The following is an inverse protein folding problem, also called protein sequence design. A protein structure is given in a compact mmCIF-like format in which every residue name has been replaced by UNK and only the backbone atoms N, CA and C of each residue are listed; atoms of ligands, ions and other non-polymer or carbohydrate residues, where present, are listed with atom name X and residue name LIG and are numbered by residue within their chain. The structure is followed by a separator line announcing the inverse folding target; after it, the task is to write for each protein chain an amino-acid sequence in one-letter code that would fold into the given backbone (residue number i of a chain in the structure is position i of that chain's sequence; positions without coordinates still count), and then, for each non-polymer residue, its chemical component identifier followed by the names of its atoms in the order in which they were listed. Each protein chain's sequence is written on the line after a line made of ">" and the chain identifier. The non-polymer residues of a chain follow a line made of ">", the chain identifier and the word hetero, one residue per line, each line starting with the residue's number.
data_IF_114913213588
#
_entry.id   IF_114913213588
#
_cell.length_a   1.000
_cell.length_b   1.000
_cell.length_c   1.000
_cell.angle_alpha   90.00
_cell.angle_beta   90.00
_cell.angle_gamma   90.00
#
_symmetry.space_group_name_H-M   'P 1'
#
loop_
_entity.id
_entity.type
_entity.pdbx_description
1 polymer ?
#
# COMPACT_ATOMS: atom_id res chain seq x y z
N UNK A 1 -30.18 -35.42 -21.62
CA UNK A 1 -30.20 -35.18 -20.13
C UNK A 1 -28.41 -34.89 -20.44
N UNK A 2 -28.18 -33.63 -19.94
CA UNK A 2 -27.17 -32.86 -19.84
C UNK A 2 -26.61 -33.22 -18.41
N UNK A 3 -25.52 -33.37 -18.19
CA UNK A 3 -25.07 -33.77 -16.85
C UNK A 3 -23.65 -32.49 -16.31
N UNK A 4 -23.97 -31.86 -15.41
CA UNK A 4 -23.03 -30.99 -14.61
C UNK A 4 -21.74 -31.78 -14.17
N UNK A 5 -20.35 -31.36 -14.63
CA UNK A 5 -19.13 -31.46 -14.50
C UNK A 5 -18.71 -30.43 -12.88
N UNK A 6 -17.86 -31.61 -11.97
CA UNK A 6 -17.19 -31.22 -10.41
C UNK A 6 -16.01 -31.66 -11.42
N UNK A 7 -15.37 -30.69 -10.06
CA UNK A 7 -13.92 -30.87 -9.64
C UNK A 7 -13.88 -31.66 -8.42
N UNK A 8 -12.83 -32.59 -7.80
CA UNK A 8 -12.72 -33.56 -6.99
C UNK A 8 -11.37 -32.95 -6.42
N UNK A 9 -10.61 -32.75 -5.93
CA UNK A 9 -9.86 -32.48 -5.24
C UNK A 9 -9.78 -33.77 -3.92
N UNK A 10 -8.57 -34.37 -4.53
CA UNK A 10 -8.36 -35.73 -2.92
C UNK A 10 -7.12 -35.46 -2.25
N UNK A 11 -6.71 -35.09 -0.82
CA UNK A 11 -5.15 -34.84 -0.33
C UNK A 11 -5.90 -35.86 1.34
N UNK A 12 -5.07 -36.61 1.30
CA UNK A 12 -4.93 -37.66 2.69
C UNK A 12 -6.19 -38.12 3.00
N UNK A 13 -6.53 -38.61 1.70
CA UNK A 13 -8.00 -39.27 2.01
C UNK A 13 -9.21 -38.35 1.90
N UNK A 14 -9.06 -36.75 2.69
CA UNK A 14 -10.10 -36.14 2.63
C UNK A 14 -10.31 -35.37 1.31
N UNK A 15 -11.25 -35.52 0.91
CA UNK A 15 -11.77 -34.72 -0.54
C UNK A 15 -12.50 -33.77 -0.14
N UNK A 16 -12.51 -32.49 -1.44
CA UNK A 16 -13.24 -31.33 -1.39
C UNK A 16 -13.63 -31.44 -2.89
N UNK A 17 -14.80 -30.63 -2.91
CA UNK A 17 -15.27 -30.38 -4.45
C UNK A 17 -16.05 -29.56 -4.97
N UNK A 18 -16.44 -28.83 -5.81
CA UNK A 18 -16.67 -27.60 -6.57
C UNK A 18 -17.00 -27.85 -7.85
N UNK A 19 -17.99 -26.91 -8.06
CA UNK A 19 -18.87 -27.03 -10.01
C UNK A 19 -18.07 -26.93 -10.06
N UNK A 20 -18.12 -27.18 -11.71
CA UNK A 20 -16.76 -26.45 -12.70
C UNK A 20 -17.85 -25.48 -14.27
N UNK A 21 -18.86 -25.12 -13.53
CA UNK A 21 -19.95 -24.35 -14.57
C UNK A 21 -20.05 -25.23 -15.98
N UNK A 22 -19.93 -26.07 -16.06
CA UNK A 22 -19.58 -26.65 -17.78
C UNK A 22 -20.98 -27.74 -17.47
N UNK A 23 -21.67 -28.10 -18.54
CA UNK A 23 -22.27 -29.79 -18.37
C UNK A 23 -21.80 -29.90 -19.71
N UNK A 24 -21.68 -31.21 -20.08
CA UNK A 24 -21.68 -32.85 -20.72
C UNK A 24 -22.55 -33.94 -21.01
N UNK A 25 -22.91 -34.24 -22.47
CA UNK A 25 -23.68 -35.15 -22.62
C UNK A 25 -22.76 -36.20 -21.45
N UNK A 26 -23.72 -37.27 -20.96
CA UNK A 26 -22.56 -38.32 -20.46
C UNK A 26 -21.82 -39.37 -21.39
N UNK A 27 -22.38 -39.53 -22.63
CA UNK A 27 -22.11 -40.28 -23.89
C UNK A 27 -21.23 -39.86 -24.58
N UNK A 28 -20.39 -38.65 -24.22
CA UNK A 28 -19.41 -37.64 -24.39
C UNK A 28 -18.28 -37.57 -23.56
N UNK A 29 -18.51 -38.37 -22.26
CA UNK A 29 -18.12 -38.51 -20.75
C UNK A 29 -16.86 -39.84 -20.71
N UNK A 30 -15.75 -39.52 -20.87
CA UNK A 30 -15.18 -41.13 -20.25
C UNK A 30 -14.83 -40.96 -18.44
N UNK A 31 -15.25 -41.94 -18.16
CA UNK A 31 -15.05 -41.63 -16.61
C UNK A 31 -13.85 -42.05 -16.34
N UNK A 32 -13.24 -43.10 -16.81
CA UNK A 32 -11.79 -43.40 -16.19
C UNK A 32 -11.00 -42.56 -16.83
N UNK A 33 -11.09 -41.46 -17.75
CA UNK A 33 -10.06 -41.09 -18.01
C UNK A 33 -10.65 -39.94 -17.54
N UNK A 34 -11.59 -39.17 -16.92
CA UNK A 34 -12.08 -37.84 -16.47
C UNK A 34 -11.77 -36.63 -17.35
N UNK A 35 -12.45 -37.03 -18.69
CA UNK A 35 -12.38 -36.46 -20.16
C UNK A 35 -13.30 -36.71 -21.11
N UNK A 36 -13.22 -35.53 -21.93
CA UNK A 36 -14.82 -35.17 -22.73
C UNK A 36 -13.94 -36.46 -24.01
N UNK A 37 -15.01 -37.30 -24.69
CA UNK A 37 -14.50 -37.77 -26.07
C UNK A 37 -15.41 -37.32 -26.90
N UNK A 38 -14.75 -37.87 -28.56
CA UNK A 38 -14.77 -37.34 -29.68
C UNK A 38 -13.99 -36.14 -30.03
N UNK A 39 -14.23 -35.30 -31.34
CA UNK A 39 -13.42 -34.92 -31.51
C UNK A 39 -14.53 -33.38 -32.08
N UNK A 40 -15.66 -33.12 -31.34
CA UNK A 40 -16.03 -31.87 -31.55
C UNK A 40 -15.35 -30.44 -30.50
N UNK A 41 -15.41 -29.53 -31.26
CA UNK A 41 -15.23 -28.24 -30.74
C UNK A 41 -15.29 -28.24 -29.41
N UNK A 42 -16.28 -28.29 -28.88
CA UNK A 42 -17.53 -28.82 -27.29
C UNK A 42 -16.14 -29.74 -26.58
N UNK A 43 -15.67 -30.99 -27.04
CA UNK A 43 -15.13 -32.22 -26.17
C UNK A 43 -14.03 -31.50 -26.26
N UNK A 44 -13.03 -30.86 -27.14
CA UNK A 44 -11.63 -30.12 -27.11
C UNK A 44 -11.64 -28.94 -26.33
N UNK A 45 -13.02 -28.13 -26.28
CA UNK A 45 -12.83 -26.72 -25.40
C UNK A 45 -13.32 -27.29 -24.09
N UNK A 46 -13.55 -28.61 -23.40
CA UNK A 46 -13.64 -28.93 -22.60
C UNK A 46 -12.77 -29.61 -21.59
N UNK A 47 -12.23 -30.58 -22.24
CA UNK A 47 -10.45 -30.65 -22.05
C UNK A 47 -9.38 -29.78 -22.01
N UNK A 48 -8.81 -28.58 -22.39
CA UNK A 48 -8.90 -27.52 -22.62
C UNK A 48 -8.99 -27.03 -21.05
N UNK A 49 -10.40 -26.73 -20.59
CA UNK A 49 -10.40 -26.11 -19.60
C UNK A 49 -10.23 -26.98 -18.10
N UNK A 50 -10.43 -28.51 -18.07
CA UNK A 50 -10.21 -29.55 -17.44
C UNK A 50 -8.60 -29.28 -17.42
N UNK A 51 -7.68 -29.28 -18.31
CA UNK A 51 -6.38 -29.31 -18.24
C UNK A 51 -5.38 -28.21 -17.77
N UNK A 52 -6.08 -26.75 -17.99
CA UNK A 52 -6.00 -25.96 -17.54
C UNK A 52 -6.00 -25.66 -15.64
N UNK A 53 -7.41 -25.93 -15.27
CA UNK A 53 -8.04 -26.40 -13.88
C UNK A 53 -7.11 -27.18 -13.01
N UNK A 54 -6.86 -28.28 -13.46
CA UNK A 54 -5.77 -29.28 -13.24
C UNK A 54 -4.51 -28.72 -13.02
N UNK A 55 -3.80 -27.99 -13.82
CA UNK A 55 -2.45 -27.57 -14.08
C UNK A 55 -2.05 -26.24 -12.40
N UNK A 56 -3.24 -25.72 -12.76
CA UNK A 56 -3.73 -24.29 -11.29
C UNK A 56 -3.85 -25.01 -10.52
N UNK A 57 -4.71 -26.11 -10.22
CA UNK A 57 -4.59 -27.25 -8.80
C UNK A 57 -3.36 -27.06 -8.15
N UNK A 58 -2.60 -27.91 -9.08
CA UNK A 58 -1.35 -28.47 -9.10
C UNK A 58 -0.19 -27.59 -8.54
N UNK A 59 -0.49 -26.09 -9.09
CA UNK A 59 0.58 -25.10 -8.56
C UNK A 59 0.31 -24.49 -7.54
N UNK A 60 -1.27 -24.08 -7.07
CA UNK A 60 -1.86 -24.10 -5.68
C UNK A 60 -1.13 -25.03 -4.63
N UNK A 61 -1.01 -26.07 -4.47
CA UNK A 61 -0.88 -27.17 -4.35
C UNK A 61 0.40 -27.34 -3.66
N UNK A 62 1.29 -27.19 -4.83
CA UNK A 62 2.84 -26.98 -4.46
C UNK A 62 3.11 -25.93 -3.86
N UNK A 63 3.07 -24.35 -4.02
CA UNK A 63 2.68 -23.31 -3.14
C UNK A 63 2.48 -23.35 -2.08
N UNK A 64 1.09 -24.08 -1.50
CA UNK A 64 0.66 -23.87 -0.25
C UNK A 64 1.85 -25.36 0.58
N UNK A 65 2.43 -26.16 -0.19
CA UNK A 65 3.45 -27.28 0.23
C UNK A 65 4.88 -26.86 0.66
N UNK A 66 4.81 -25.58 -0.13
CA UNK A 66 6.39 -25.15 -0.28
C UNK A 66 6.09 -24.11 1.22
N UNK A 67 5.71 -23.10 1.74
CA UNK A 67 5.29 -22.70 2.46
C UNK A 67 5.12 -22.76 3.81
N UNK A 68 3.93 -24.02 4.09
CA UNK A 68 3.09 -24.63 4.96
C UNK A 68 3.54 -25.88 5.41
N UNK A 69 3.50 -26.66 6.88
CA UNK A 69 4.00 -28.03 6.90
C UNK A 69 2.38 -29.06 6.59
N UNK A 70 1.15 -28.35 6.31
CA UNK A 70 0.23 -29.40 6.27
C UNK A 70 -0.81 -28.64 5.23
N UNK A 71 -1.22 -29.05 4.15
CA UNK A 71 -1.92 -28.96 2.96
C UNK A 71 -3.31 -29.90 3.10
N UNK A 72 -4.32 -28.99 2.86
CA UNK A 72 -5.74 -29.53 3.03
C UNK A 72 -6.09 -29.43 1.33
N UNK A 73 -7.16 -30.34 1.58
CA UNK A 73 -7.83 -30.13 0.13
C UNK A 73 -9.18 -29.24 0.22
N UNK A 74 -9.42 -28.92 1.39
CA UNK A 74 -10.29 -27.77 1.49
C UNK A 74 -10.07 -26.02 1.02
N UNK A 75 -8.37 -26.16 1.81
CA UNK A 75 -7.48 -24.83 1.07
C UNK A 75 -7.15 -24.96 -0.14
N UNK A 76 -6.60 -25.67 -0.85
CA UNK A 76 -6.76 -25.92 -2.64
C UNK A 76 -7.88 -25.18 -2.96
N UNK A 77 -8.91 -26.09 -2.88
CA UNK A 77 -10.09 -25.20 -3.25
C UNK A 77 -10.68 -23.86 -3.43
N UNK A 78 -10.40 -23.43 -1.36
CA UNK A 78 -10.93 -22.46 -1.40
C UNK A 78 -9.58 -21.15 -1.92
N UNK A 79 -8.44 -21.57 -2.32
CA UNK A 79 -7.44 -20.75 -2.58
C UNK A 79 -7.28 -20.62 -4.13
N UNK A 80 -8.02 -21.83 -4.75
CA UNK A 80 -8.48 -21.79 -6.48
C UNK A 80 -9.96 -21.14 -6.94
N UNK A 81 -10.98 -21.15 -5.84
CA UNK A 81 -11.85 -20.56 -5.78
C UNK A 81 -11.98 -19.35 -5.46
N UNK A 82 -10.82 -18.90 -5.03
CA UNK A 82 -10.32 -17.31 -4.24
C UNK A 82 -11.15 -17.17 -2.70
N UNK A 83 -12.02 -18.13 -1.73
CA UNK A 83 -12.48 -17.92 -1.16
C UNK A 83 -11.70 -17.67 0.34
N UNK A 84 -10.49 -18.17 0.18
CA UNK A 84 -9.78 -18.36 1.72
C UNK A 84 -8.33 -17.21 1.47
N UNK A 85 -8.93 -16.15 0.49
CA UNK A 85 -8.04 -15.04 0.51
C UNK A 85 -8.13 -14.34 1.57
N UNK A 86 -7.04 -14.13 2.59
CA UNK A 86 -7.27 -13.24 3.97
C UNK A 86 -7.29 -11.99 2.91
N UNK A 87 -8.36 -11.26 2.96
CA UNK A 87 -8.02 -10.12 2.15
C UNK A 87 -7.22 -8.92 3.12
N UNK A 88 -6.49 -8.48 3.05
CA UNK A 88 -5.86 -7.32 3.43
C UNK A 88 -6.22 -6.11 3.02
N UNK A 89 -6.73 -5.42 3.65
CA UNK A 89 -7.46 -4.44 3.30
C UNK A 89 -6.56 -2.70 3.74
N UNK A 90 -6.20 -1.58 2.40
CA UNK A 90 -5.68 -0.81 2.41
C UNK A 90 -5.72 0.00 3.35
N UNK A 91 -7.01 0.94 4.19
CA UNK A 91 -7.27 1.61 4.97
C UNK A 91 -6.39 0.88 6.67
N UNK A 92 -7.54 -0.56 6.86
CA UNK A 92 -7.03 -0.95 7.99
C UNK A 92 -5.50 -1.68 7.57
N UNK A 93 -4.64 -1.35 6.97
CA UNK A 93 -3.24 -1.59 6.96
C UNK A 93 -2.77 -0.32 7.40
N UNK A 94 -3.24 0.72 7.07
CA UNK A 94 -2.87 2.04 7.15
C UNK A 94 -3.16 1.96 8.54
N UNK A 95 -4.24 1.93 9.54
CA UNK A 95 -4.63 1.88 10.82
C UNK A 95 -3.68 1.46 12.10
N UNK A 96 -3.22 0.08 11.53
CA UNK A 96 -2.11 -0.76 12.14
C UNK A 96 -0.97 -0.17 12.40
N UNK A 97 -0.13 0.41 10.83
CA UNK A 97 0.78 1.11 10.51
C UNK A 97 1.16 2.69 11.62
N UNK A 98 0.17 3.21 11.89
CA UNK A 98 -0.71 4.51 12.53
C UNK A 98 -0.53 4.27 14.05
N UNK A 99 -0.70 3.10 14.54
CA UNK A 99 -1.43 2.72 15.92
C UNK A 99 0.60 2.85 16.24
N UNK A 100 0.79 2.01 15.72
CA UNK A 100 2.59 1.53 15.67
C UNK A 100 3.57 2.81 15.79
N UNK A 101 2.32 3.62 15.11
CA UNK A 101 3.71 4.90 15.03
C UNK A 101 3.35 5.90 16.47
N UNK A 102 2.57 5.77 16.55
CA UNK A 102 1.74 6.95 17.73
C UNK A 102 2.45 6.39 18.74
N UNK A 103 3.02 4.97 19.00
CA UNK A 103 3.60 4.47 20.25
C UNK A 103 5.06 4.61 20.16
N UNK A 104 5.54 5.00 18.90
CA UNK A 104 7.11 5.84 18.54
C UNK A 104 7.31 7.45 18.77
N UNK A 105 6.53 7.96 19.25
CA UNK A 105 5.89 9.32 19.68
C UNK A 105 6.86 9.41 20.75
N UNK A 106 7.71 10.59 21.04
CA UNK A 106 8.70 11.17 21.76
C UNK A 106 10.34 9.72 21.92
N UNK A 107 9.96 8.80 21.39
CA UNK A 107 11.18 7.91 21.25
C UNK A 107 11.69 7.45 19.97
N UNK A 108 11.17 7.69 18.92
CA UNK A 108 12.17 7.57 17.61
C UNK A 108 11.08 8.46 16.88
N UNK A 109 10.23 9.24 16.73
CA UNK A 109 9.74 9.79 15.74
C UNK A 109 9.38 11.01 16.70
N UNK A 110 8.83 12.09 15.80
CA UNK A 110 8.48 13.09 16.21
C UNK A 110 7.11 12.81 15.66
N UNK A 111 6.44 14.11 16.78
CA UNK A 111 4.54 14.38 16.54
C UNK A 111 4.75 14.45 15.25
N UNK A 112 5.02 15.37 14.23
CA UNK A 112 5.07 15.94 12.80
C UNK A 112 5.03 14.50 12.09
N UNK A 113 5.73 13.73 12.21
CA UNK A 113 5.96 12.23 11.74
C UNK A 113 4.66 11.02 11.31
N UNK A 114 4.36 11.46 12.82
CA UNK A 114 3.06 10.72 13.15
C UNK A 114 1.49 11.31 12.27
N UNK A 115 1.35 12.70 12.32
CA UNK A 115 0.13 13.52 11.68
C UNK A 115 0.54 13.17 10.20
N UNK A 116 1.37 13.04 9.66
CA UNK A 116 1.58 12.79 8.04
C UNK A 116 1.16 11.73 7.75
N UNK A 117 1.73 10.11 8.37
CA UNK A 117 0.58 9.37 8.40
C UNK A 117 -0.83 9.57 8.44
N UNK A 118 -1.01 9.89 9.37
CA UNK A 118 -2.40 10.04 9.92
C UNK A 118 -3.44 11.28 9.08
N UNK A 119 -2.91 11.99 8.71
CA UNK A 119 -3.56 12.81 7.33
C UNK A 119 -3.59 12.42 5.88
N UNK A 120 -2.25 11.17 5.94
CA UNK A 120 -2.57 10.54 4.39
C UNK A 120 -3.81 9.43 4.37
N UNK A 121 -4.10 8.51 5.38
CA UNK A 121 -4.90 7.57 5.66
C UNK A 121 -6.27 8.81 5.80
N UNK A 122 -5.94 9.96 6.24
CA UNK A 122 -8.00 10.68 6.02
C UNK A 122 -8.20 10.71 4.38
N UNK A 123 -7.03 10.85 3.88
CA UNK A 123 -7.14 11.65 2.09
C UNK A 123 -7.49 10.24 1.54
N UNK A 124 -6.92 9.12 1.70
CA UNK A 124 -7.12 7.84 1.50
C UNK A 124 -8.65 7.60 1.45
N UNK A 125 -9.32 7.69 2.72
CA UNK A 125 -10.60 7.03 2.89
C UNK A 125 -11.64 8.43 2.14
N UNK A 126 -11.19 9.58 1.83
CA UNK A 126 -11.90 10.51 1.44
C UNK A 126 -12.24 9.71 -0.11
N UNK A 127 -10.71 9.56 -0.82
CA UNK A 127 -10.59 9.46 -2.18
C UNK A 127 -10.92 8.18 -2.29
N UNK A 128 -11.21 6.86 -1.62
CA UNK A 128 -12.49 5.95 -1.64
C UNK A 128 -14.02 6.21 -1.61
N UNK A 129 -13.97 7.05 -0.84
CA UNK A 129 -15.59 7.48 -0.97
C UNK A 129 -16.23 8.07 -1.53
N UNK A 130 -15.20 9.83 -2.68
CA UNK A 130 -15.60 10.12 -3.16
C UNK A 130 -15.47 9.78 -4.91
N UNK A 131 -14.35 8.48 -5.05
CA UNK A 131 -14.27 8.29 -6.37
C UNK A 131 -14.57 7.05 -6.43
N UNK A 132 -14.48 6.06 -5.18
CA UNK A 132 -15.04 4.70 -5.89
C UNK A 132 -16.46 4.52 -5.16
N UNK A 133 -16.41 4.86 -4.21
CA UNK A 133 -17.57 4.78 -3.41
C UNK A 133 -17.64 3.47 -2.73
N UNK A 134 -16.64 3.59 -1.91
CA UNK A 134 -15.43 2.04 -0.84
C UNK A 134 -15.51 2.72 0.21
N UNK A 135 -15.64 2.14 1.17
CA UNK A 135 -15.16 2.75 2.34
C UNK A 135 -14.01 1.99 2.87
N UNK A 136 -13.17 1.12 2.09
CA UNK A 136 -12.17 0.32 2.09
C UNK A 136 -12.02 -0.57 0.83
N UNK A 137 -10.52 -0.84 0.22
CA UNK A 137 -10.34 -1.31 -0.51
C UNK A 137 -9.31 -2.54 -0.52
N UNK A 138 -9.54 -4.18 -1.05
CA UNK A 138 -8.27 -5.03 -1.07
C UNK A 138 -7.06 -4.45 -1.22
N UNK A 139 -6.14 -4.70 -0.68
CA UNK A 139 -4.89 -4.49 -1.31
C UNK A 139 -4.28 -4.98 -2.82
N UNK A 140 -4.96 -6.27 -3.10
CA UNK A 140 -4.57 -6.76 -4.48
C UNK A 140 -4.94 -6.16 -5.57
N UNK A 141 -6.47 -4.82 -5.37
CA UNK A 141 -6.87 -4.47 -6.08
C UNK A 141 -5.84 -2.50 -6.68
N UNK A 142 -4.85 -2.62 -5.78
CA UNK A 142 -3.77 -1.59 -5.89
C UNK A 142 -3.27 -2.35 -6.84
N UNK A 143 -3.30 -1.03 -7.92
CA UNK A 143 -2.39 -1.42 -9.03
C UNK A 143 -2.05 0.24 -8.87
N UNK A 144 -0.88 0.38 -10.50
CA UNK A 144 -0.55 0.89 -11.43
C UNK A 144 -1.43 2.23 -11.42
N UNK A 145 -2.36 2.00 -11.80
CA UNK A 145 -3.68 2.75 -12.15
C UNK A 145 -4.20 3.53 -10.71
N UNK A 146 -4.65 3.41 -9.73
CA UNK A 146 -4.50 3.32 -8.80
C UNK A 146 -3.87 4.39 -7.78
N UNK A 147 -2.91 4.01 -8.04
CA UNK A 147 -1.38 5.19 -7.45
C UNK A 147 -1.80 6.29 -8.59
N UNK A 148 -1.88 6.10 -9.95
CA UNK A 148 -1.66 7.31 -10.63
C UNK A 148 -2.85 8.31 -10.23
N UNK A 149 -4.40 7.60 -10.23
CA UNK A 149 -5.56 8.48 -10.05
C UNK A 149 -5.39 8.64 -8.42
N UNK A 150 -4.83 8.30 -7.38
CA UNK A 150 -4.77 8.98 -6.02
C UNK A 150 -4.15 10.42 -6.38
N UNK A 151 -2.59 10.20 -6.81
CA UNK A 151 -1.76 11.30 -6.87
C UNK A 151 -2.74 12.56 -7.92
N UNK A 152 -3.23 12.31 -9.08
CA UNK A 152 -4.29 13.20 -9.53
C UNK A 152 -4.84 13.88 -8.77
N UNK A 153 -5.94 12.71 -7.79
CA UNK A 153 -7.01 13.25 -6.95
C UNK A 153 -6.66 14.47 -6.12
N UNK A 154 -5.07 14.17 -5.63
CA UNK A 154 -4.61 14.93 -4.55
C UNK A 154 -4.32 16.54 -4.82
N UNK A 155 -3.62 16.32 -6.45
CA UNK A 155 -3.67 17.60 -7.26
C UNK A 155 -4.59 18.14 -7.67
N UNK A 156 -5.96 17.73 -8.31
CA UNK A 156 -7.23 18.26 -8.55
C UNK A 156 -7.99 18.69 -7.63
N UNK A 157 -8.61 17.93 -7.32
CA UNK A 157 -9.56 18.09 -6.44
C UNK A 157 -9.00 18.80 -4.73
N UNK A 158 -8.04 17.93 -4.17
CA UNK A 158 -7.65 18.69 -3.08
C UNK A 158 -6.36 19.54 -3.05
N UNK A 159 -6.36 20.12 -4.01
CA UNK A 159 -5.17 21.05 -4.41
C UNK A 159 -3.52 21.44 -3.63
N UNK A 160 -2.84 19.73 -3.24
CA UNK A 160 -1.92 19.83 -2.40
C UNK A 160 -1.13 20.67 -3.55
N UNK A 161 0.05 20.82 -2.95
CA UNK A 161 1.17 21.02 -3.89
C UNK A 161 1.89 19.50 -4.51
N UNK A 162 2.87 19.83 -4.96
CA UNK A 162 4.05 18.73 -5.35
C UNK A 162 4.51 18.18 -4.40
N UNK A 163 5.30 18.54 -3.54
CA UNK A 163 5.97 18.02 -2.68
C UNK A 163 5.42 17.48 -1.80
N UNK A 164 3.85 18.42 -1.18
CA UNK A 164 2.87 17.31 -0.37
C UNK A 164 2.56 15.89 -1.02
N UNK A 165 2.25 15.94 -2.34
CA UNK A 165 2.12 14.31 -3.01
C UNK A 165 3.11 13.53 -2.98
N UNK A 166 4.12 13.84 -3.22
CA UNK A 166 5.15 13.21 -3.14
C UNK A 166 5.78 12.20 -1.95
N UNK A 167 5.38 13.51 -1.10
CA UNK A 167 5.24 12.94 0.75
C UNK A 167 4.86 11.64 1.00
N UNK A 168 3.60 11.89 0.72
CA UNK A 168 2.17 11.10 0.48
C UNK A 168 2.34 9.77 -0.29
N UNK A 169 3.33 9.72 -1.38
CA UNK A 169 3.28 8.47 -2.41
C UNK A 169 4.27 8.19 -1.57
N UNK A 170 5.71 8.30 -1.16
CA UNK A 170 6.71 7.46 -0.30
C UNK A 170 6.01 7.23 0.57
N UNK A 171 5.22 7.30 1.59
CA UNK A 171 4.44 7.18 2.66
C UNK A 171 3.55 5.88 2.37
N UNK A 172 2.97 5.94 0.99
CA UNK A 172 2.36 4.68 0.97
C UNK A 172 3.35 3.77 -0.22
N UNK A 173 3.98 4.05 -0.32
CA UNK A 173 5.16 2.98 -1.25
C UNK A 173 5.64 2.54 0.29
N UNK A 174 6.43 2.82 1.20
CA UNK A 174 6.91 2.19 2.17
C UNK A 174 5.99 1.08 2.84
N UNK A 175 4.55 1.54 2.67
CA UNK A 175 3.64 0.81 3.76
C UNK A 175 3.44 -1.05 2.65
N UNK A 176 2.93 -0.28 1.39
CA UNK A 176 2.84 -1.43 0.14
C UNK A 176 4.10 -2.18 0.27
N UNK A 177 4.98 -2.09 0.16
CA UNK A 177 7.03 -2.42 0.43
C UNK A 177 6.56 -3.33 1.56
N UNK A 178 6.35 -2.62 2.90
CA UNK A 178 5.94 -4.08 4.04
C UNK A 178 4.82 -5.00 3.91
N UNK A 179 3.79 -4.58 3.23
CA UNK A 179 2.70 -4.93 2.90
C UNK A 179 3.25 -6.60 1.35
N UNK A 180 4.44 -6.21 1.09
CA UNK A 180 4.98 -6.82 0.17
C UNK A 180 5.55 -8.10 0.63
N UNK A 181 6.52 -7.60 1.47
CA UNK A 181 7.85 -8.38 2.57
C UNK A 181 6.56 -9.36 3.32
N UNK A 182 5.59 -8.59 3.71
CA UNK A 182 5.11 -9.85 4.78
C UNK A 182 4.22 -10.73 3.88
N UNK A 183 4.11 -10.76 2.44
CA UNK A 183 3.23 -11.53 1.75
C UNK A 183 1.65 -11.02 1.47
N UNK A 184 1.08 -10.09 1.70
CA UNK A 184 0.16 -10.00 1.97
C UNK A 184 -0.61 -9.24 0.44
N UNK A 185 0.82 -9.21 -0.21
CA UNK A 185 0.36 -8.38 -1.71
C UNK A 185 1.75 -8.93 -2.53
N UNK A 186 1.83 -9.87 -3.84
CA UNK A 186 2.16 -10.75 -4.69
C UNK A 186 3.03 -9.76 -5.45
N UNK A 187 2.75 -8.48 -5.92
CA UNK A 187 3.33 -7.60 -6.82
C UNK A 187 3.45 -6.29 -5.94
N UNK A 188 4.23 -5.79 -5.89
CA UNK A 188 4.36 -3.74 -5.55
C UNK A 188 3.81 -3.30 -6.57
N UNK A 189 3.11 -2.12 -6.45
CA UNK A 189 2.33 -1.18 -7.73
C UNK A 189 3.29 -0.11 -7.98
N UNK A 190 4.54 0.25 -7.30
CA UNK A 190 5.20 0.93 -7.25
C UNK A 190 6.69 0.27 -8.40
N UNK A 191 6.78 -0.80 -8.32
CA UNK A 191 7.59 -1.22 -9.67
C UNK A 191 8.47 0.04 -10.03
N UNK A 192 7.39 0.01 -10.60
CA UNK A 192 7.75 1.06 -12.10
C UNK A 192 7.82 2.66 -11.94
N UNK A 193 7.19 3.19 -10.78
CA UNK A 193 6.37 4.43 -10.50
C UNK A 193 7.67 5.42 -10.17
N UNK A 194 7.86 6.13 -10.83
CA UNK A 194 8.50 7.53 -10.53
C UNK A 194 7.59 8.59 -9.76
N UNK A 195 8.09 9.01 -8.63
CA UNK A 195 7.29 9.44 -7.73
C UNK A 195 8.18 11.21 -8.14
N UNK A 196 7.30 12.08 -8.59
CA UNK A 196 8.34 13.29 -9.04
C UNK A 196 8.10 14.28 -7.26
N UNK A 197 9.22 14.81 -7.36
CA UNK A 197 8.97 15.78 -6.23
C UNK A 197 9.73 17.30 -6.85
N UNK A 198 9.25 18.48 -6.38
CA UNK A 198 9.39 19.56 -6.78
C UNK A 198 10.43 20.11 -5.51
N UNK A 199 11.53 20.65 -6.32
CA UNK A 199 12.99 21.59 -5.22
C UNK A 199 11.74 22.38 -5.04
N UNK A 200 11.17 22.56 -3.82
CA UNK A 200 10.93 24.07 -3.65
C UNK A 200 12.21 24.87 -3.51
N UNK A 201 12.45 25.95 -4.13
CA UNK A 201 13.66 27.05 -3.79
C UNK A 201 13.50 27.72 -2.81
N UNK A 202 14.10 27.95 -1.73
CA UNK A 202 14.09 28.53 -0.53
C UNK A 202 14.75 29.71 -0.89
N UNK A 203 14.51 30.94 -1.07
CA UNK A 203 15.54 32.10 -1.03
C UNK A 203 15.84 32.17 0.53
N UNK A 204 17.17 32.97 0.07
CA UNK A 204 18.09 33.61 1.08
C UNK A 204 17.98 34.78 1.43
N UNK A 205 18.59 35.16 2.58
CA UNK A 205 18.58 36.55 2.96
C UNK A 205 20.45 36.89 2.65
N UNK A 206 20.72 38.25 1.93
CA UNK A 206 21.85 38.51 1.48
C UNK A 206 22.21 39.28 2.82
N UNK A 207 24.08 39.71 3.28
CA UNK A 207 24.18 40.23 4.48
C UNK A 207 22.99 41.66 4.13
N UNK A 208 23.38 42.15 3.58
CA UNK A 208 22.64 44.00 3.07
C UNK A 208 21.08 43.62 4.46
N UNK A 209 19.97 42.52 3.32
CA UNK A 209 18.97 42.64 3.94
C UNK A 209 19.07 42.21 5.32
N UNK A 210 19.93 41.12 5.88
CA UNK A 210 20.24 40.64 7.36
C UNK A 210 20.09 42.10 8.52
N UNK A 211 21.27 43.04 7.75
CA UNK A 211 21.57 44.50 7.94
C UNK A 211 20.13 45.17 8.14
N UNK A 212 19.50 45.32 7.28
CA UNK A 212 18.41 45.77 7.07
C UNK A 212 17.39 45.33 8.04
N UNK A 213 17.38 44.20 8.32
CA UNK A 213 16.37 43.67 9.28
C UNK A 213 17.04 44.05 10.89
N UNK A 214 18.10 43.82 11.35
CA UNK A 214 18.61 44.04 12.49
C UNK A 214 18.07 45.41 12.98
N UNK A 215 18.14 46.47 12.03
CA UNK A 215 18.26 47.86 12.32
C UNK A 215 16.35 47.90 12.31
N UNK A 216 15.64 47.06 11.51
CA UNK A 216 14.33 47.45 11.40
C UNK A 216 13.16 47.50 12.82
N UNK A 217 13.03 48.91 13.35
CA UNK A 217 12.33 49.08 14.64
C UNK A 217 10.72 48.62 14.51
N UNK A 218 10.63 47.79 15.36
CA UNK A 218 9.50 46.82 15.60
C UNK A 218 8.61 47.20 17.48
N UNK A 219 7.46 46.46 17.06
CA UNK A 219 7.34 46.86 18.45
C UNK A 219 8.18 45.29 19.40
N UNK A 220 7.50 45.41 20.56
CA UNK A 220 8.46 44.31 21.29
C UNK A 220 8.35 43.11 21.21
N UNK A 221 7.66 42.42 21.00
CA UNK A 221 7.30 41.02 20.23
C UNK A 221 7.85 40.52 18.87
N UNK A 222 7.47 41.37 18.42
CA UNK A 222 8.32 41.03 17.05
C UNK A 222 9.87 42.08 17.08
N UNK A 223 10.51 42.47 17.67
CA UNK A 223 11.79 42.50 17.75
C UNK A 223 12.67 41.61 18.85
N UNK A 224 11.68 40.59 19.50
CA UNK A 224 12.38 39.47 19.91
C UNK A 224 12.31 38.49 19.70
N UNK A 225 11.39 38.36 18.53
CA UNK A 225 11.33 37.04 17.36
C UNK A 225 12.56 37.54 16.16
N UNK A 226 12.83 39.33 16.09
CA UNK A 226 13.48 39.25 15.01
C UNK A 226 15.46 39.15 16.10
N UNK A 227 15.52 39.29 17.24
CA UNK A 227 16.66 39.27 17.45
C UNK A 227 17.09 37.89 17.53
N UNK A 228 16.37 36.41 18.25
CA UNK A 228 16.25 35.26 17.88
C UNK A 228 16.79 35.20 16.64
N UNK A 229 16.25 35.75 15.32
CA UNK A 229 16.60 35.10 14.11
C UNK A 229 17.49 35.79 13.46
N UNK A 230 18.08 37.21 14.17
CA UNK A 230 19.44 37.31 13.43
C UNK A 230 20.35 36.61 14.64
N UNK A 231 20.20 36.27 15.52
CA UNK A 231 20.90 35.36 16.00
C UNK A 231 21.57 34.05 15.50
N UNK A 232 20.16 33.66 15.36
CA UNK A 232 20.44 32.05 14.84
C UNK A 232 21.32 32.32 13.25
N UNK A 233 20.73 33.84 12.65
CA UNK A 233 21.48 33.83 11.22
C UNK A 233 23.26 34.02 11.54
N UNK A 234 23.53 34.48 12.47
CA UNK A 234 25.26 35.10 12.86
C UNK A 234 25.92 33.26 13.39
N UNK A 235 25.03 32.62 14.27
CA UNK A 235 25.36 31.34 15.17
C UNK A 235 25.14 29.92 13.98
N UNK A 236 24.19 30.38 13.28
CA UNK A 236 24.15 28.79 12.28
C UNK A 236 23.11 27.96 12.99
N UNK A 237 22.80 28.40 14.41
CA UNK A 237 21.45 27.52 15.28
C UNK A 237 20.66 27.62 14.61
N UNK A 238 19.81 26.25 15.05
CA UNK A 238 18.42 26.19 14.26
C UNK A 238 17.43 26.96 15.42
N UNK A 239 16.04 27.36 15.21
CA UNK A 239 15.55 27.84 16.17
C UNK A 239 15.39 27.19 17.27
N UNK A 240 15.30 25.61 17.31
CA UNK A 240 14.94 24.40 18.18
C UNK A 240 16.81 24.49 19.12
N UNK A 241 17.36 24.95 18.56
CA UNK A 241 18.88 24.87 19.49
C UNK A 241 18.64 26.01 20.34
N UNK A 242 18.30 27.21 19.81
CA UNK A 242 18.47 28.12 20.34
C UNK A 242 17.45 28.44 21.51
N UNK A 243 16.21 27.86 20.95
CA UNK A 243 15.58 27.92 21.78
C UNK A 243 15.61 26.80 23.29
N UNK A 244 15.78 25.91 23.08
CA UNK A 244 16.80 25.15 24.31
C UNK A 244 18.14 25.62 24.74
N UNK A 245 18.96 26.52 24.32
CA UNK A 245 20.01 27.29 24.62
C UNK A 245 20.05 27.99 26.09
N UNK A 246 20.62 26.96 26.90
CA UNK A 246 20.53 27.65 28.62
C UNK A 246 21.64 27.94 28.93
N UNK A 247 21.79 29.31 29.87
CA UNK A 247 23.23 29.85 30.24
C UNK A 247 24.62 28.92 30.25
N UNK A 248 24.05 27.43 31.20
CA UNK A 248 24.80 26.92 31.27
C UNK A 248 25.80 26.37 30.16
N UNK A 249 25.20 26.34 28.55
CA UNK A 249 25.75 26.09 27.45
C UNK A 249 26.56 26.62 27.00
N UNK A 250 26.60 28.15 27.58
CA UNK A 250 27.28 29.13 27.03
C UNK A 250 28.96 29.44 27.77
N UNK A 251 30.12 28.81 27.26
CA UNK A 251 31.50 28.89 27.82
C UNK A 251 32.07 30.16 27.01
N UNK A 252 32.93 31.12 28.21
CA UNK A 252 33.70 32.21 28.07
C UNK A 252 34.86 31.39 28.31
N UNK A 253 35.78 31.36 26.51
CA UNK A 253 36.70 31.39 26.35
C UNK A 253 37.82 32.32 27.23
#
# INVERSE_FOLDING_TARGET
>A
MEAYLYCRITIDGKEARFGMKKDIDPKLWNIKQGKATGKSAESSSINVLLGKTKAGIHEIYRGIQERENAVSAEKVKNVFLGIDSKQYMLLKLFDEQIAGKFDLIGKRIVNSTYNRYYYLRIRLSEFLIEKYHLADIPLREINYQFIRNFEMYLLTARGNKQSTIALYLTIIKKILELAYKNEFIFRNPFINYKIENEKSERGYLTQIEVEVLMNLKLNKTLERTRDVFIFCCFTGLSYIDVFNLTGEKIRYK
#
